data_IF_523261924713
#
_entry.id   IF_523261924713
#
_cell.length_a   1.000
_cell.length_b   1.000
_cell.length_c   1.000
_cell.angle_alpha   90.00
_cell.angle_beta   90.00
_cell.angle_gamma   90.00
#
_symmetry.space_group_name_H-M   'P 1'
#
loop_
_entity.id
_entity.type
_entity.pdbx_description
1 polymer ?
#
# COMPACT_ATOMS: atom_id res chain seq x y z
N UNK A 1 22.03 4.68 17.14
CA UNK A 1 21.56 3.90 16.83
C UNK A 1 20.39 4.77 15.62
N UNK A 2 20.93 4.79 14.30
CA UNK A 2 20.48 5.10 12.99
C UNK A 2 19.53 5.06 12.20
N UNK A 3 18.14 5.43 12.97
CA UNK A 3 17.22 4.59 12.47
C UNK A 3 17.86 4.88 10.81
N UNK A 4 17.48 3.53 10.12
CA UNK A 4 17.29 3.53 8.48
C UNK A 4 15.82 4.14 8.55
N UNK A 5 15.70 5.44 7.85
CA UNK A 5 14.46 5.69 7.44
C UNK A 5 14.36 5.13 6.12
N UNK A 6 13.76 4.59 5.88
CA UNK A 6 13.15 3.67 4.43
C UNK A 6 12.96 5.18 3.56
N UNK A 7 13.95 5.05 2.06
CA UNK A 7 13.90 5.73 0.94
C UNK A 7 12.67 5.60 0.23
N UNK A 8 11.81 6.34 0.42
CA UNK A 8 10.63 6.07 0.35
C UNK A 8 10.36 6.27 -1.51
N UNK A 9 11.12 7.24 -2.23
CA UNK A 9 11.40 7.75 -3.75
C UNK A 9 11.64 5.94 -4.42
N UNK A 10 12.59 5.59 -3.73
CA UNK A 10 13.64 4.43 -4.24
C UNK A 10 12.58 3.65 -3.80
N UNK A 11 12.09 3.39 -2.75
CA UNK A 11 11.29 2.18 -2.73
C UNK A 11 9.94 2.11 -3.84
N UNK A 12 9.57 2.91 -4.20
CA UNK A 12 8.10 3.11 -5.46
C UNK A 12 8.67 3.22 -5.87
N UNK A 13 9.74 3.59 -6.74
CA UNK A 13 10.59 3.04 -7.95
C UNK A 13 10.66 1.43 -8.44
N UNK A 14 11.09 1.11 -7.41
CA UNK A 14 11.43 -0.58 -7.21
C UNK A 14 10.40 -1.00 -7.04
N UNK A 15 9.70 -0.93 -6.47
CA UNK A 15 8.18 -1.47 -6.68
C UNK A 15 7.40 -0.95 -8.03
N UNK A 16 7.60 0.11 -8.30
CA UNK A 16 6.80 0.41 -10.08
C UNK A 16 7.54 -0.66 -11.05
N UNK A 17 8.95 -0.99 -10.74
CA UNK A 17 9.75 -1.52 -11.63
C UNK A 17 9.63 -3.30 -11.64
N UNK A 18 9.35 -3.54 -10.35
CA UNK A 18 9.08 -4.30 -10.49
C UNK A 18 7.74 -5.35 -11.05
N UNK A 19 6.47 -4.44 -10.37
CA UNK A 19 5.22 -4.96 -10.90
C UNK A 19 5.07 -4.57 -12.86
N UNK A 20 6.14 -3.41 -13.28
CA UNK A 20 5.46 -3.45 -15.10
C UNK A 20 6.33 -4.64 -15.37
N UNK A 21 7.87 -5.13 -14.54
CA UNK A 21 8.41 -6.20 -15.53
C UNK A 21 7.42 -7.44 -15.27
N UNK A 22 6.50 -7.27 -14.24
CA UNK A 22 5.58 -8.85 -14.13
C UNK A 22 4.64 -8.27 -15.04
N UNK A 23 3.92 -7.13 -15.28
CA UNK A 23 2.49 -6.88 -15.88
C UNK A 23 2.99 -5.88 -17.31
N UNK A 24 3.70 -5.12 -17.48
CA UNK A 24 3.98 -4.48 -18.20
C UNK A 24 3.19 -4.77 -20.01
N UNK A 25 3.63 -5.84 -20.61
CA UNK A 25 2.88 -5.64 -21.89
C UNK A 25 1.26 -6.06 -21.60
N UNK A 26 0.44 -6.65 -20.49
CA UNK A 26 -0.24 -6.49 -20.41
C UNK A 26 -0.88 -5.61 -19.73
N UNK A 27 -0.36 -4.45 -18.77
CA UNK A 27 -1.00 -2.98 -18.68
C UNK A 27 -1.11 -2.43 -19.95
N UNK A 28 -0.10 -2.15 -20.91
CA UNK A 28 0.46 -1.57 -21.90
C UNK A 28 -1.34 -2.44 -22.94
N UNK A 29 -1.52 -3.19 -23.10
CA UNK A 29 -2.53 -4.09 -23.60
C UNK A 29 -4.09 -3.54 -23.50
N UNK A 30 -4.29 -3.79 -21.56
CA UNK A 30 -5.51 -3.34 -21.49
C UNK A 30 -5.27 -1.74 -21.34
N UNK A 31 -4.84 -0.79 -21.39
CA UNK A 31 -4.61 0.53 -21.06
C UNK A 31 -4.90 1.01 -22.31
N UNK A 32 -4.20 0.32 -23.79
CA UNK A 32 -4.63 1.06 -24.97
C UNK A 32 -5.91 0.73 -25.58
N UNK A 33 -6.67 -0.75 -25.11
CA UNK A 33 -7.70 -1.28 -25.17
C UNK A 33 -8.97 -0.44 -24.37
N UNK A 34 -9.12 0.12 -23.26
CA UNK A 34 -9.69 1.24 -22.59
C UNK A 34 -10.47 1.86 -23.65
N UNK A 35 -11.49 2.45 -23.31
CA UNK A 35 -12.10 3.91 -23.80
C UNK A 35 -11.64 4.86 -22.67
N UNK A 36 -11.91 6.03 -23.11
CA UNK A 36 -11.92 7.14 -21.94
C UNK A 36 -12.71 7.00 -20.94
N UNK A 37 -13.91 6.53 -20.74
CA UNK A 37 -14.53 6.16 -19.83
C UNK A 37 -14.04 5.01 -18.68
N UNK A 38 -13.11 4.07 -19.28
CA UNK A 38 -12.39 2.91 -18.41
C UNK A 38 -11.16 3.45 -17.75
N UNK A 39 -10.41 4.36 -18.61
CA UNK A 39 -9.44 5.12 -18.07
C UNK A 39 -9.42 5.85 -16.83
N UNK A 40 -10.69 6.71 -16.82
CA UNK A 40 -10.87 7.43 -15.90
C UNK A 40 -11.80 7.15 -14.83
N UNK A 41 -12.29 5.72 -14.57
CA UNK A 41 -12.79 5.23 -13.91
C UNK A 41 -11.67 4.22 -12.71
N UNK A 42 -10.58 4.12 -13.52
CA UNK A 42 -9.32 3.41 -13.10
C UNK A 42 -8.17 4.55 -12.35
N UNK A 43 -8.23 5.95 -12.67
CA UNK A 43 -7.59 6.94 -12.34
C UNK A 43 -8.31 7.34 -10.94
N UNK A 44 -9.32 7.60 -10.97
CA UNK A 44 -10.32 7.79 -9.69
C UNK A 44 -10.41 6.67 -8.83
N UNK A 45 -9.96 5.49 -8.67
CA UNK A 45 -10.63 3.87 -8.18
C UNK A 45 -9.41 4.62 -7.15
N UNK A 46 -8.23 4.83 -7.59
CA UNK A 46 -6.15 4.73 -6.63
C UNK A 46 -6.61 6.44 -5.80
N UNK A 47 -7.57 7.23 -5.66
CA UNK A 47 -7.65 8.80 -5.40
C UNK A 47 -8.90 8.71 -4.52
N UNK A 48 -8.27 9.27 -2.89
CA UNK A 48 -9.35 9.63 -1.73
C UNK A 48 -10.57 10.59 -2.55
N UNK A 49 -11.47 10.11 -2.67
CA UNK A 49 -12.51 10.97 -2.87
C UNK A 49 -12.56 11.18 -4.52
N UNK A 50 -11.64 10.48 -5.39
CA UNK A 50 -11.74 10.37 -6.79
C UNK A 50 -11.53 11.46 -7.35
N UNK A 51 -10.98 12.76 -6.32
CA UNK A 51 -10.76 14.37 -6.77
C UNK A 51 -9.34 14.33 -7.73
N UNK A 52 -9.55 14.95 -8.83
CA UNK A 52 -7.92 14.99 -9.05
C UNK A 52 -8.38 16.49 -9.96
N UNK A 53 -6.71 16.52 -10.59
CA UNK A 53 -7.16 18.06 -11.69
C UNK A 53 -7.98 17.62 -12.66
N UNK A 54 -8.53 18.53 -12.91
CA UNK A 54 -9.40 18.15 -14.41
C UNK A 54 -8.82 18.42 -15.39
N UNK A 55 -7.63 19.21 -15.28
CA UNK A 55 -6.30 19.77 -16.35
C UNK A 55 -4.92 20.39 -15.83
N UNK A 56 -4.06 20.74 -16.56
CA UNK A 56 -2.81 20.98 -16.01
C UNK A 56 -2.69 22.38 -15.36
N UNK A 57 -3.85 23.37 -15.59
CA UNK A 57 -4.05 24.60 -15.30
C UNK A 57 -4.96 24.40 -13.97
N UNK A 58 -5.90 23.28 -13.30
CA UNK A 58 -6.57 23.43 -12.73
C UNK A 58 -6.65 24.11 -11.25
N UNK A 59 -6.57 25.38 -10.47
CA UNK A 59 -6.37 25.35 -9.49
C UNK A 59 -6.92 25.04 -8.32
N UNK A 60 -8.15 23.98 -8.89
CA UNK A 60 -8.89 23.15 -7.54
C UNK A 60 -8.97 23.01 -6.44
N UNK A 61 -7.83 22.20 -6.95
CA UNK A 61 -6.89 21.33 -5.93
C UNK A 61 -5.28 22.15 -5.23
N UNK A 62 -5.44 23.27 -4.74
CA UNK A 62 -4.50 24.42 -4.58
C UNK A 62 -3.12 24.65 -5.41
N UNK A 63 -2.15 24.36 -4.47
CA UNK A 63 -0.70 24.04 -5.68
C UNK A 63 -0.37 22.62 -5.97
N UNK A 64 -1.55 21.79 -6.04
CA UNK A 64 -1.14 20.58 -7.07
C UNK A 64 -1.11 20.58 -8.22
N UNK A 65 -1.59 21.18 -9.17
CA UNK A 65 -1.21 21.84 -10.40
C UNK A 65 0.27 22.44 -11.00
N UNK A 66 0.94 23.04 -9.84
CA UNK A 66 2.16 23.57 -9.92
C UNK A 66 3.32 22.49 -9.75
N UNK A 67 2.76 21.59 -8.97
CA UNK A 67 3.56 20.44 -8.31
C UNK A 67 3.84 19.14 -9.21
N UNK A 68 2.82 18.89 -9.95
CA UNK A 68 2.46 17.53 -11.11
C UNK A 68 1.19 18.05 -11.74
N UNK A 69 1.33 18.82 -12.67
CA UNK A 69 0.49 19.25 -13.39
C UNK A 69 0.03 18.49 -14.71
N UNK A 70 1.11 17.43 -14.82
CA UNK A 70 0.50 16.23 -15.84
C UNK A 70 -0.10 15.15 -14.85
N UNK A 71 -0.47 14.72 -13.98
CA UNK A 71 -1.10 14.28 -13.55
C UNK A 71 -2.44 14.55 -13.44
N UNK A 72 -2.98 14.78 -14.09
CA UNK A 72 -4.54 15.45 -14.26
C UNK A 72 -5.36 14.30 -15.38
N UNK A 73 -7.09 14.65 -15.06
CA UNK A 73 -7.94 13.59 -15.67
C UNK A 73 -7.76 13.53 -17.38
N UNK A 74 -8.06 14.62 -17.61
CA UNK A 74 -7.75 15.26 -19.52
C UNK A 74 -6.63 14.44 -19.51
N UNK A 75 -5.25 14.42 -19.46
CA UNK A 75 -4.72 14.16 -20.37
C UNK A 75 -4.24 11.91 -19.78
N UNK A 76 -4.53 11.89 -18.56
CA UNK A 76 -4.58 10.81 -18.44
C UNK A 76 -5.66 9.94 -19.11
N UNK A 77 -6.52 10.48 -19.67
CA UNK A 77 -7.73 9.84 -20.25
C UNK A 77 -7.87 10.01 -21.61
N UNK A 78 -7.55 11.00 -22.35
CA UNK A 78 -7.72 11.16 -23.64
C UNK A 78 -6.72 10.49 -24.43
N UNK A 79 -5.88 10.23 -24.35
CA UNK A 79 -4.89 9.22 -25.11
C UNK A 79 -4.08 8.28 -24.24
N UNK A 80 -3.62 7.30 -24.51
CA UNK A 80 -3.55 6.31 -23.79
C UNK A 80 -1.41 6.61 -23.63
N UNK A 81 -0.79 7.22 -24.81
CA UNK A 81 0.53 7.62 -24.76
C UNK A 81 0.66 8.68 -23.68
N UNK A 82 -0.12 9.13 -23.06
CA UNK A 82 0.61 10.48 -22.37
C UNK A 82 0.51 9.64 -20.64
N UNK A 83 -0.13 8.58 -20.54
CA UNK A 83 0.24 7.85 -19.39
C UNK A 83 1.44 6.43 -19.48
N UNK A 84 1.36 6.14 -20.53
CA UNK A 84 2.28 4.93 -20.71
C UNK A 84 3.95 5.56 -21.14
N UNK A 85 4.16 6.75 -21.61
CA UNK A 85 4.99 7.48 -21.83
C UNK A 85 5.61 8.08 -20.66
N UNK A 86 4.87 8.24 -19.39
CA UNK A 86 5.13 8.62 -18.12
C UNK A 86 5.91 7.65 -17.50
N UNK A 87 5.10 6.47 -17.29
CA UNK A 87 5.25 4.81 -17.13
C UNK A 87 6.63 4.20 -17.41
N UNK A 88 6.89 4.67 -18.60
CA UNK A 88 8.04 4.03 -19.35
C UNK A 88 9.11 4.54 -18.83
N UNK A 89 9.06 6.11 -18.48
CA UNK A 89 10.18 6.82 -18.41
C UNK A 89 10.31 6.35 -16.75
N UNK A 90 9.33 6.77 -16.27
CA UNK A 90 9.57 6.49 -14.65
C UNK A 90 9.94 5.10 -13.86
N UNK A 91 10.07 3.81 -14.92
CA UNK A 91 10.81 2.82 -14.76
C UNK A 91 11.74 2.66 -15.48
N UNK A 92 12.51 3.19 -16.18
CA UNK A 92 13.84 3.15 -17.13
C UNK A 92 14.85 3.96 -16.50
N UNK A 93 14.34 5.16 -15.62
CA UNK A 93 15.19 5.92 -15.47
C UNK A 93 15.20 5.96 -13.75
N UNK A 94 16.58 6.09 -13.23
CA UNK A 94 16.67 6.07 -11.76
C UNK A 94 15.99 7.73 -11.03
N UNK A 95 15.69 7.43 -9.52
CA UNK A 95 15.39 8.76 -9.17
C UNK A 95 16.11 10.40 -9.61
N UNK A 96 17.20 10.01 -9.75
CA UNK A 96 18.32 10.86 -9.87
C UNK A 96 18.18 11.31 -11.73
N UNK A 97 17.65 10.58 -12.54
CA UNK A 97 18.09 10.73 -13.65
C UNK A 97 16.63 11.33 -13.56
N UNK A 98 15.09 10.96 -12.58
CA UNK A 98 14.04 11.57 -13.46
C UNK A 98 14.14 12.88 -12.61
N UNK A 99 14.83 13.30 -12.02
CA UNK A 99 15.54 14.22 -11.45
C UNK A 99 15.99 15.19 -12.36
N UNK A 100 17.09 14.96 -12.86
CA UNK A 100 17.70 15.88 -14.30
C UNK A 100 16.77 15.78 -15.29
N UNK A 101 16.26 14.36 -15.94
CA UNK A 101 15.02 14.42 -16.92
C UNK A 101 14.11 13.85 -17.41
N UNK A 102 13.19 14.63 -17.99
CA UNK A 102 11.45 14.05 -18.05
C UNK A 102 11.84 13.15 -19.52
N UNK A 103 10.23 13.29 -19.55
CA UNK A 103 9.93 12.31 -20.40
C UNK A 103 10.26 12.42 -22.36
N UNK A 104 11.27 11.93 -23.13
CA UNK A 104 11.78 12.41 -23.56
C UNK A 104 12.93 13.26 -24.41
N UNK A 105 13.34 13.83 -22.86
CA UNK A 105 14.72 14.35 -23.11
C UNK A 105 13.59 15.88 -22.47
N UNK A 106 12.10 16.07 -22.23
CA UNK A 106 11.88 17.52 -21.41
C UNK A 106 12.68 17.40 -20.18
N UNK A 107 11.85 18.56 -19.32
CA UNK A 107 12.08 18.97 -18.16
C UNK A 107 12.04 18.00 -17.15
N UNK A 108 12.97 18.14 -16.17
CA UNK A 108 13.17 16.97 -15.14
C UNK A 108 12.44 17.38 -13.70
N UNK A 109 12.17 16.76 -12.85
CA UNK A 109 11.46 16.93 -11.61
C UNK A 109 11.81 18.19 -10.87
N UNK A 110 13.03 18.54 -10.86
CA UNK A 110 14.12 19.69 -10.84
C UNK A 110 13.76 20.59 -11.11
N UNK A 111 13.86 20.82 -12.73
CA UNK A 111 13.21 22.16 -13.70
C UNK A 111 11.30 22.19 -13.91
N UNK A 112 11.00 21.34 -13.50
CA UNK A 112 9.29 21.59 -13.12
C UNK A 112 8.91 22.09 -11.81
N UNK A 113 9.59 21.96 -10.80
CA UNK A 113 9.68 22.55 -9.54
C UNK A 113 10.35 24.12 -9.82
N UNK A 114 11.04 24.10 -10.28
CA UNK A 114 11.64 25.65 -10.01
C UNK A 114 11.15 26.36 -11.32
N UNK A 115 10.50 25.90 -12.49
CA UNK A 115 9.86 26.69 -13.24
C UNK A 115 8.32 26.94 -12.57
N UNK A 116 7.48 26.15 -12.17
CA UNK A 116 6.34 26.44 -11.14
C UNK A 116 6.79 27.66 -10.25
N UNK A 117 7.84 27.89 -9.43
CA UNK A 117 8.46 28.73 -8.47
C UNK A 117 8.37 30.17 -9.41
N UNK A 118 9.27 29.95 -10.50
CA UNK A 118 9.38 31.18 -11.28
C UNK A 118 8.11 31.80 -12.08
N UNK A 119 7.20 30.76 -12.47
CA UNK A 119 6.14 31.42 -13.29
C UNK A 119 4.66 31.35 -12.50
N UNK A 120 4.23 30.60 -11.73
CA UNK A 120 3.37 30.38 -11.20
C UNK A 120 3.20 30.82 -9.40
N UNK A 121 3.96 31.34 -8.97
CA UNK A 121 4.54 31.37 -7.52
C UNK A 121 4.04 30.10 -6.52
N UNK A 122 4.51 29.48 -6.95
CA UNK A 122 4.84 28.47 -6.34
C UNK A 122 5.94 28.46 -4.93
N UNK A 123 5.10 28.84 -3.79
CA UNK A 123 6.33 28.45 -2.20
C UNK A 123 6.79 27.32 -1.58
N UNK A 124 8.39 27.49 -1.34
CA UNK A 124 8.57 26.35 -0.62
C UNK A 124 8.09 26.38 0.87
N UNK A 125 7.99 25.32 1.41
CA UNK A 125 7.84 25.59 2.77
C UNK A 125 8.85 26.48 3.51
N UNK A 126 8.56 26.27 4.79
CA UNK A 126 9.86 27.77 5.48
C UNK A 126 10.83 26.71 5.76
N UNK A 127 12.11 26.54 5.86
CA UNK A 127 13.30 25.95 6.19
C UNK A 127 13.98 26.47 6.81
N UNK A 128 14.75 25.63 7.65
CA UNK A 128 15.81 26.25 8.35
C UNK A 128 17.10 26.60 7.77
N UNK A 129 17.76 27.81 8.01
CA UNK A 129 18.45 27.77 7.02
C UNK A 129 19.72 27.18 7.07
N UNK A 130 20.81 26.71 6.34
CA UNK A 130 22.17 26.01 5.70
C UNK A 130 21.87 24.55 5.63
N UNK A 131 20.55 23.97 5.88
CA UNK A 131 19.76 22.61 5.28
C UNK A 131 19.65 22.60 4.09
N UNK A 132 20.27 21.31 3.37
CA UNK A 132 20.26 21.24 1.52
C UNK A 132 19.89 19.58 2.09
N UNK A 133 19.14 19.55 0.64
CA UNK A 133 19.04 17.62 0.00
C UNK A 133 19.31 16.96 -1.23
N UNK A 134 20.48 16.05 -0.58
CA UNK A 134 21.11 15.07 -1.92
C UNK A 134 20.30 14.59 -2.38
N UNK A 135 20.06 14.49 -4.07
CA UNK A 135 19.78 13.92 -5.17
C UNK A 135 20.92 13.49 -5.86
N UNK A 136 21.73 12.25 -5.04
CA UNK A 136 22.42 11.13 -6.07
C UNK A 136 21.80 9.97 -5.40
N UNK A 137 21.88 9.16 -6.25
CA UNK A 137 22.06 7.84 -6.58
C UNK A 137 22.05 6.90 -5.57
N UNK A 138 21.48 6.04 -4.38
CA UNK A 138 21.99 5.23 -3.64
C UNK A 138 21.10 5.54 -2.29
N UNK A 139 21.83 5.51 -1.12
CA UNK A 139 21.32 5.08 0.47
C UNK A 139 20.85 6.60 0.46
N UNK A 140 21.33 7.73 0.36
CA UNK A 140 21.39 8.99 0.29
C UNK A 140 20.10 9.94 -0.20
N UNK A 141 19.65 9.54 -1.34
CA UNK A 141 18.67 10.07 -2.37
C UNK A 141 18.02 10.61 -1.37
N UNK A 142 17.18 11.50 -1.52
CA UNK A 142 16.18 12.40 -0.69
C UNK A 142 17.01 12.47 0.67
N UNK A 143 17.93 12.63 1.11
CA UNK A 143 18.41 12.41 2.44
C UNK A 143 18.60 14.25 2.78
N UNK A 144 18.49 15.08 4.18
CA UNK A 144 18.63 16.15 4.23
C UNK A 144 19.55 16.60 5.14
N UNK A 145 20.65 17.23 4.70
CA UNK A 145 22.48 17.26 5.05
C UNK A 145 22.60 19.04 5.74
N UNK A 146 23.47 18.99 6.84
CA UNK A 146 23.32 20.45 7.52
C UNK A 146 24.46 20.42 7.12
N UNK A 147 24.63 21.58 6.09
CA UNK A 147 26.23 22.52 5.59
C UNK A 147 26.10 24.30 5.95
N UNK A 148 26.53 24.43 7.46
CA UNK A 148 26.83 25.36 7.80
C UNK A 148 27.66 26.32 6.71
N UNK A 149 27.44 27.56 6.96
CA UNK A 149 28.23 28.26 6.16
C UNK A 149 29.69 28.48 6.91
N UNK A 150 29.75 28.76 8.05
CA UNK A 150 31.21 28.87 8.77
C UNK A 150 31.80 27.55 8.64
N UNK A 151 31.19 26.16 8.35
CA UNK A 151 32.64 24.94 7.78
C UNK A 151 33.20 25.63 6.07
N UNK A 152 33.85 26.12 5.73
CA UNK A 152 34.62 25.99 4.64
C UNK A 152 34.66 24.56 3.95
N UNK A 153 35.28 24.02 5.05
CA UNK A 153 36.32 22.70 4.58
C UNK A 153 34.22 21.53 4.44
N UNK A 154 33.54 21.34 4.87
CA UNK A 154 32.41 20.61 4.83
C UNK A 154 31.59 21.45 3.30
N UNK A 155 31.46 22.60 3.59
CA UNK A 155 30.68 23.16 2.03
C UNK A 155 31.63 23.25 1.12
N UNK A 156 32.66 23.67 1.01
CA UNK A 156 33.87 23.18 -0.30
C UNK A 156 33.70 22.48 -0.92
N UNK A 157 33.43 21.09 -0.29
CA UNK A 157 33.27 19.73 -1.39
C UNK A 157 32.06 19.91 -1.61
N UNK A 158 30.90 20.21 -1.73
CA UNK A 158 29.74 20.71 -2.27
C UNK A 158 29.22 21.98 -3.12
N UNK A 159 30.14 22.84 -2.79
CA UNK A 159 30.23 23.98 -3.71
C UNK A 159 29.65 23.64 -5.26
N UNK A 160 30.24 22.29 -6.05
CA UNK A 160 30.07 21.67 -7.37
C UNK A 160 28.77 21.66 -7.53
N UNK A 161 28.38 20.80 -6.40
CA UNK A 161 27.27 20.15 -6.40
C UNK A 161 25.68 20.87 -6.28
N UNK A 162 26.04 21.94 -5.51
CA UNK A 162 24.96 23.37 -4.86
C UNK A 162 25.15 23.80 -6.37
N UNK A 163 26.06 24.56 -7.44
CA UNK A 163 26.22 24.98 -8.44
C UNK A 163 25.10 24.24 -9.68
N UNK A 164 25.80 22.93 -10.02
CA UNK A 164 24.86 21.93 -10.53
C UNK A 164 23.33 22.05 -10.68
N UNK A 165 22.73 22.37 -8.95
CA UNK A 165 21.58 22.19 -8.55
C UNK A 165 21.48 20.77 -8.46
N UNK A 166 22.72 20.16 -8.07
CA UNK A 166 21.88 18.67 -7.73
C UNK A 166 21.93 18.49 -5.93
N UNK A 167 22.22 19.54 -5.26
CA UNK A 167 22.45 19.67 -3.86
C UNK A 167 21.23 21.05 -3.34
N UNK A 168 19.88 21.15 -3.71
CA UNK A 168 19.15 22.09 -3.51
C UNK A 168 19.22 22.20 -1.99
N UNK A 169 18.91 23.66 -1.37
CA UNK A 169 18.08 23.87 -0.37
C UNK A 169 17.11 22.92 0.06
N UNK A 170 16.78 22.81 1.19
CA UNK A 170 16.10 21.44 1.76
C UNK A 170 14.62 21.45 1.49
N UNK A 171 14.18 23.26 1.66
CA UNK A 171 12.89 23.28 1.63
C UNK A 171 12.05 23.39 0.12
N UNK A 172 13.07 23.44 -1.25
CA UNK A 172 12.84 23.09 -2.80
C UNK A 172 13.29 21.63 -3.18
N UNK A 173 14.14 20.80 -2.23
CA UNK A 173 14.42 19.42 -2.12
C UNK A 173 12.89 18.87 -1.54
N UNK A 174 12.38 19.29 -0.73
CA UNK A 174 11.52 18.60 -0.12
C UNK A 174 10.22 18.78 -1.33
N UNK A 175 9.92 20.03 -2.24
CA UNK A 175 8.69 20.21 -3.17
C UNK A 175 9.01 19.08 -4.26
N UNK A 176 10.22 18.54 -4.64
CA UNK A 176 10.98 17.82 -5.81
C UNK A 176 10.50 16.77 -5.24
N UNK A 177 11.13 16.17 -4.24
CA UNK A 177 10.41 14.59 -3.52
C UNK A 177 9.52 14.66 -3.36
N UNK A 178 8.16 15.28 -3.29
CA UNK A 178 7.40 15.66 -2.94
C UNK A 178 6.36 14.57 -4.43
N UNK A 179 6.63 16.08 -5.22
CA UNK A 179 6.80 15.36 -6.94
C UNK A 179 7.00 13.90 -7.00
N UNK A 180 8.40 13.23 -7.19
CA UNK A 180 8.54 11.91 -7.19
C UNK A 180 7.91 11.44 -6.72
N UNK A 181 7.63 11.24 -5.15
CA UNK A 181 6.68 10.11 -4.64
C UNK A 181 5.38 9.88 -4.50
N UNK A 182 5.28 11.47 -5.10
CA UNK A 182 3.27 11.41 -5.33
C UNK A 182 3.44 11.07 -6.97
N UNK A 183 3.90 11.27 -7.77
CA UNK A 183 3.88 10.64 -9.01
C UNK A 183 3.87 8.94 -9.37
N UNK A 184 5.04 8.62 -8.48
CA UNK A 184 5.73 6.97 -8.09
C UNK A 184 4.52 6.16 -7.72
N UNK A 185 4.27 6.74 -6.34
CA UNK A 185 3.26 6.01 -5.67
C UNK A 185 1.71 6.24 -6.33
N UNK A 186 1.36 7.64 -7.54
CA UNK A 186 0.02 7.16 -8.09
C UNK A 186 -0.02 6.16 -9.55
N UNK A 187 1.26 6.44 -10.14
CA UNK A 187 1.68 5.26 -10.81
C UNK A 187 1.70 3.74 -10.57
N UNK A 188 1.70 3.34 -9.15
CA UNK A 188 1.83 2.03 -8.60
C UNK A 188 0.23 1.41 -8.38
N UNK A 189 -0.59 2.54 -7.95
CA UNK A 189 -1.87 2.54 -7.66
C UNK A 189 -2.82 2.29 -9.09
N UNK A 190 -2.06 3.10 -10.14
CA UNK A 190 -3.18 3.04 -11.32
C UNK A 190 -2.47 1.88 -11.68
N UNK A 191 -1.31 1.27 -11.81
CA UNK A 191 -1.28 -0.34 -12.45
C UNK A 191 -2.05 -1.13 -11.86
N UNK A 192 -2.44 -1.34 -10.41
CA UNK A 192 -2.85 -2.43 -9.76
C UNK A 192 -4.72 -1.82 -10.10
N UNK A 193 -5.01 -1.27 -10.02
CA UNK A 193 -6.56 -0.33 -10.45
C UNK A 193 -6.56 -1.42 -12.13
N UNK A 194 -5.74 -1.09 -13.11
CA UNK A 194 -5.87 -1.28 -14.52
C UNK A 194 -5.54 -2.73 -14.47
N UNK A 195 -4.73 -3.53 -13.57
CA UNK A 195 -5.10 -4.87 -13.71
C UNK A 195 -6.42 -5.61 -13.02
N UNK A 196 -6.92 -5.14 -12.31
CA UNK A 196 -7.98 -5.22 -11.53
C UNK A 196 -9.56 -4.81 -12.49
N UNK A 197 -9.93 -3.90 -12.93
CA UNK A 197 -10.74 -2.96 -13.94
C UNK A 197 -10.66 -4.40 -15.34
N UNK A 198 -9.66 -4.59 -15.24
CA UNK A 198 -8.92 -5.90 -16.59
C UNK A 198 -9.18 -7.13 -16.48
N UNK A 199 -9.14 -7.48 -15.23
CA UNK A 199 -9.94 -8.79 -14.88
C UNK A 199 -11.66 -8.57 -14.85
N UNK A 200 -11.96 -7.84 -14.59
CA UNK A 200 -13.50 -7.75 -14.64
C UNK A 200 -13.53 -7.61 -15.81
N UNK A 201 -13.47 -7.18 -17.03
CA UNK A 201 -13.66 -6.79 -18.09
C UNK A 201 -13.50 -8.18 -18.72
N UNK A 202 -13.08 -9.29 -18.93
CA UNK A 202 -12.46 -10.26 -18.75
C UNK A 202 -13.51 -11.41 -18.27
N UNK A 203 -14.15 -11.06 -17.19
CA UNK A 203 -14.80 -12.03 -16.35
C UNK A 203 -16.53 -11.54 -16.46
N UNK A 204 -16.49 -10.51 -17.47
CA UNK A 204 -17.88 -10.09 -17.37
C UNK A 204 -18.99 -10.90 -18.30
N UNK A 205 -18.46 -11.70 -19.25
CA UNK A 205 -19.16 -12.64 -20.16
C UNK A 205 -20.51 -13.31 -19.80
N UNK A 206 -19.99 -13.80 -18.41
CA UNK A 206 -21.71 -14.71 -17.82
C UNK A 206 -21.24 -14.03 -16.03
N UNK A 207 -22.04 -13.04 -15.41
CA UNK A 207 -22.82 -13.26 -14.38
C UNK A 207 -24.32 -11.93 -13.74
N UNK A 208 -25.50 -12.58 -13.50
CA UNK A 208 -26.16 -11.90 -13.08
C UNK A 208 -26.28 -11.09 -12.02
N UNK A 209 -26.14 -9.53 -11.68
CA UNK A 209 -25.47 -9.02 -10.25
C UNK A 209 -27.00 -9.76 -9.68
N UNK A 210 -27.09 -9.88 -8.26
CA UNK A 210 -27.84 -10.24 -7.38
C UNK A 210 -27.94 -8.90 -6.64
N UNK A 211 -28.93 -8.62 -6.01
CA UNK A 211 -29.20 -6.99 -5.18
C UNK A 211 -28.61 -7.64 -4.04
N UNK A 212 -27.76 -6.59 -3.21
CA UNK A 212 -26.65 -6.59 -2.06
C UNK A 212 -27.77 -5.39 -0.73
N UNK A 213 -29.24 -5.92 -1.02
CA UNK A 213 -29.72 -5.34 -0.18
C UNK A 213 -30.66 -6.30 0.93
N UNK A 214 -30.52 -7.19 1.11
CA UNK A 214 -30.64 -8.59 1.99
C UNK A 214 -29.84 -8.73 3.35
N UNK A 215 -28.47 -7.81 3.03
CA UNK A 215 -27.16 -8.59 3.86
C UNK A 215 -26.95 -7.49 5.13
N UNK A 216 -27.71 -6.17 4.60
CA UNK A 216 -28.06 -5.29 6.00
C UNK A 216 -29.26 -5.48 6.98
N UNK A 217 -29.95 -5.86 6.25
CA UNK A 217 -31.31 -5.80 7.29
C UNK A 217 -31.00 -7.01 8.44
N UNK A 218 -29.91 -7.91 7.91
CA UNK A 218 -29.59 -8.92 9.08
C UNK A 218 -28.40 -8.87 10.67
N UNK A 219 -28.12 -7.63 10.41
CA UNK A 219 -27.08 -7.29 11.28
C UNK A 219 -28.16 -6.32 12.43
N UNK A 220 -28.50 -5.52 12.10
CA UNK A 220 -29.63 -5.49 12.62
C UNK A 220 -30.59 -5.59 14.00
N UNK A 221 -30.70 -6.68 13.64
CA UNK A 221 -31.19 -8.16 14.90
C UNK A 221 -30.78 -8.38 15.64
N UNK A 222 -28.84 -8.31 15.47
CA UNK A 222 -28.11 -9.37 16.68
C UNK A 222 -27.93 -8.76 18.00
N UNK A 223 -29.19 -8.60 18.53
CA UNK A 223 -29.63 -7.64 20.16
C UNK A 223 -28.45 -9.29 20.83
N UNK A 224 -27.28 -9.26 21.06
CA UNK A 224 -26.30 -10.09 22.19
C UNK A 224 -26.15 -9.20 23.56
N UNK A 225 -27.85 -10.09 24.34
CA UNK A 225 -27.76 -10.18 25.63
C UNK A 225 -28.58 -11.07 26.11
N UNK A 226 -28.07 -12.56 25.98
CA UNK A 226 -28.62 -13.47 27.17
C UNK A 226 -27.19 -14.11 27.84
N UNK A 227 -27.33 -13.92 29.19
CA UNK A 227 -26.55 -14.40 29.70
C UNK A 227 -25.94 -16.14 29.58
N UNK A 228 -24.74 -16.43 29.34
CA UNK A 228 -24.73 -17.94 28.81
C UNK A 228 -25.42 -18.53 29.50
N UNK A 229 -25.75 -19.41 28.84
CA UNK A 229 -26.66 -20.92 29.20
C UNK A 229 -24.58 -21.61 29.73
N UNK A 230 -25.29 -22.58 30.82
CA UNK A 230 -24.07 -22.98 31.24
C UNK A 230 -24.03 -24.43 30.24
N UNK A 231 -23.13 -24.34 29.50
CA UNK A 231 -22.45 -24.78 28.33
C UNK A 231 -22.09 -26.28 28.99
N UNK A 232 -22.93 -27.41 28.06
CA UNK A 232 -22.18 -28.97 29.04
C UNK A 232 -20.79 -28.87 28.02
N UNK A 233 -20.14 -30.48 28.77
CA UNK A 233 -19.19 -30.44 27.72
C UNK A 233 -19.38 -31.02 26.76
N UNK A 234 -20.31 -31.63 26.54
CA UNK A 234 -21.18 -32.27 25.02
C UNK A 234 -21.16 -31.09 23.68
N UNK A 235 -21.33 -29.88 24.55
CA UNK A 235 -21.44 -28.53 23.72
C UNK A 235 -20.33 -28.06 23.23
N UNK A 236 -19.35 -27.81 24.19
CA UNK A 236 -18.24 -27.68 24.16
C UNK A 236 -17.29 -29.19 23.26
N UNK A 237 -17.52 -30.21 23.58
CA UNK A 237 -16.56 -30.69 22.26
C UNK A 237 -17.30 -30.71 20.75
N UNK A 238 -18.36 -30.66 20.77
CA UNK A 238 -19.12 -30.00 19.28
C UNK A 238 -18.78 -28.86 18.76
N UNK A 239 -18.66 -27.45 19.50
CA UNK A 239 -18.03 -26.43 19.33
C UNK A 239 -17.18 -26.46 18.88
N UNK A 240 -15.48 -27.36 19.48
CA UNK A 240 -14.58 -27.80 19.22
C UNK A 240 -14.47 -28.05 17.57
N UNK A 241 -15.24 -29.31 17.76
CA UNK A 241 -15.42 -29.98 16.36
C UNK A 241 -15.95 -29.08 15.04
N UNK A 242 -16.73 -28.04 15.35
CA UNK A 242 -17.05 -27.19 14.66
C UNK A 242 -16.07 -26.08 14.06
N UNK A 243 -15.60 -25.76 15.16
CA UNK A 243 -14.41 -25.06 14.93
C UNK A 243 -13.21 -25.50 14.46
N UNK A 244 -12.80 -26.61 14.45
CA UNK A 244 -12.00 -27.48 13.79
C UNK A 244 -11.95 -27.73 12.50
N UNK A 245 -13.03 -28.10 12.26
CA UNK A 245 -13.86 -27.81 10.62
C UNK A 245 -13.80 -26.71 9.86
N UNK A 246 -14.09 -25.79 10.75
CA UNK A 246 -14.88 -24.52 10.15
C UNK A 246 -13.15 -24.05 9.52
N UNK A 247 -12.06 -24.15 10.65
CA UNK A 247 -10.66 -23.99 10.35
C UNK A 247 -10.07 -24.60 9.23
N UNK A 248 -10.33 -25.81 8.92
CA UNK A 248 -9.48 -26.95 7.85
C UNK A 248 -10.32 -26.13 6.90
N UNK A 249 -11.51 -26.46 7.00
CA UNK A 249 -12.22 -25.14 5.63
C UNK A 249 -11.55 -24.03 5.17
N UNK A 250 -11.10 -23.00 6.31
CA UNK A 250 -10.53 -21.87 5.84
C UNK A 250 -9.06 -22.02 5.38
N UNK A 251 -8.79 -22.88 5.65
CA UNK A 251 -7.48 -22.89 5.26
C UNK A 251 -7.29 -23.80 3.31
N UNK A 252 -8.10 -24.59 3.08
CA UNK A 252 -8.41 -24.98 2.16
C UNK A 252 -8.98 -23.71 0.99
N UNK A 253 -9.76 -23.11 1.52
CA UNK A 253 -10.38 -21.50 1.01
C UNK A 253 -9.23 -20.64 0.28
N UNK A 254 -8.07 -20.66 1.28
CA UNK A 254 -6.59 -20.30 1.05
C UNK A 254 -6.45 -19.89 -0.12
N UNK A 255 -6.56 -21.39 -0.53
CA UNK A 255 -6.41 -21.24 -2.16
C UNK A 255 -6.75 -20.98 -3.22
N UNK A 256 -7.57 -20.14 -2.88
CA UNK A 256 -8.53 -19.60 -3.73
C UNK A 256 -8.24 -18.18 -3.63
N UNK A 257 -7.17 -17.19 -4.68
CA UNK A 257 -6.42 -16.03 -4.87
C UNK A 257 -7.27 -15.12 -4.09
N UNK A 258 -8.87 -14.64 -4.21
CA UNK A 258 -9.51 -14.16 -3.74
C UNK A 258 -9.76 -13.66 -2.50
N UNK A 259 -9.59 -15.06 -1.70
CA UNK A 259 -9.77 -15.07 -0.20
C UNK A 259 -8.12 -14.89 0.62
N UNK A 260 -7.52 -15.43 -0.18
CA UNK A 260 -5.95 -15.12 0.45
C UNK A 260 -5.67 -13.65 0.19
N UNK A 261 -6.10 -12.93 -0.86
CA UNK A 261 -5.79 -11.52 -1.04
C UNK A 261 -6.52 -10.81 0.22
N UNK A 262 -7.57 -11.08 0.25
CA UNK A 262 -8.82 -10.09 1.38
C UNK A 262 -7.87 -10.78 2.94
N UNK A 263 -7.57 -11.75 2.75
CA UNK A 263 -6.85 -12.04 4.36
C UNK A 263 -5.74 -11.44 4.54
N UNK A 264 -4.77 -11.40 3.40
CA UNK A 264 -3.29 -10.64 3.12
C UNK A 264 -3.81 -8.93 3.41
N UNK A 265 -4.73 -8.65 3.00
CA UNK A 265 -5.29 -7.20 2.84
C UNK A 265 -5.77 -7.08 4.33
N UNK A 266 -6.26 -7.44 5.26
CA UNK A 266 -6.80 -7.26 6.25
C UNK A 266 -5.75 -7.43 7.10
N UNK A 267 -4.77 -8.44 7.07
CA UNK A 267 -3.25 -8.24 8.18
C UNK A 267 -2.06 -7.26 7.70
N UNK A 268 -2.57 -6.72 6.37
CA UNK A 268 -1.72 -5.56 5.94
C UNK A 268 -2.17 -4.07 6.17
N UNK A 269 -3.17 -4.38 6.46
CA UNK A 269 -4.10 -3.12 7.07
C UNK A 269 -4.34 -3.07 8.59
N UNK A 270 -4.25 -4.04 9.49
CA UNK A 270 -4.16 -3.91 10.66
C UNK A 270 -2.81 -4.48 11.51
N UNK A 271 -1.69 -3.67 11.22
CA UNK A 271 -0.40 -3.67 11.24
C UNK A 271 -0.52 -2.54 12.56
N UNK A 272 0.35 -2.91 13.56
CA UNK A 272 0.73 -2.05 14.17
C UNK A 272 1.07 -0.53 13.84
N UNK A 273 1.89 -0.61 12.98
CA UNK A 273 2.10 0.84 12.32
C UNK A 273 1.85 1.71 11.89
N UNK A 274 0.71 0.99 11.14
CA UNK A 274 -0.28 1.28 10.14
C UNK A 274 -1.65 2.46 11.08
N UNK A 275 -1.71 1.95 12.78
CA UNK A 275 -2.60 2.82 13.52
C UNK A 275 -2.11 4.30 14.02
N UNK A 276 -2.87 5.16 13.96
CA UNK A 276 -2.39 5.92 14.39
C UNK A 276 -2.12 6.15 15.86
N UNK A 277 -0.75 7.24 15.84
CA UNK A 277 0.09 7.43 17.26
C UNK A 277 -1.32 7.93 18.31
N UNK A 278 -0.81 8.92 19.68
CA UNK A 278 -1.47 9.45 20.01
C UNK A 278 -1.95 10.71 19.34
N UNK A 279 -1.61 11.20 18.27
CA UNK A 279 -1.28 12.19 17.99
C UNK A 279 -2.45 12.19 16.69
N UNK A 280 -2.53 11.32 16.15
CA UNK A 280 -3.39 11.07 15.07
C UNK A 280 -3.01 10.94 13.75
N UNK A 281 -1.56 10.33 14.32
CA UNK A 281 -0.41 9.99 12.83
C UNK A 281 0.07 8.73 12.37
N UNK A 282 -0.72 8.34 11.27
CA UNK A 282 -0.21 6.94 10.75
C UNK A 282 1.36 7.18 10.08
N UNK A 283 1.69 6.15 10.37
CA UNK A 283 3.23 5.56 8.96
C UNK A 283 2.31 5.50 7.59
N UNK A 284 3.09 6.50 6.67
CA UNK A 284 2.48 5.72 5.49
C UNK A 284 3.02 4.65 4.64
N UNK A 285 1.88 3.95 4.29
CA UNK A 285 1.75 2.59 3.61
C UNK A 285 2.92 3.05 2.75
N UNK A 286 3.84 2.84 2.30
CA UNK A 286 5.09 3.39 1.36
C UNK A 286 5.40 2.72 0.31
N UNK A 287 4.82 1.01 0.35
CA UNK A 287 5.58 -0.19 -0.52
C UNK A 287 5.39 -1.42 -0.26
N UNK A 288 4.96 -2.22 -0.99
CA UNK A 288 5.23 -3.73 -1.27
C UNK A 288 5.65 -4.71 -0.24
N UNK A 289 6.70 -3.97 0.59
CA UNK A 289 7.98 -4.68 1.34
C UNK A 289 7.45 -4.73 2.47
N UNK A 290 5.91 -4.97 2.81
CA UNK A 290 5.37 -5.96 3.96
C UNK A 290 4.21 -6.56 3.65
N UNK A 291 4.09 -6.63 2.22
CA UNK A 291 2.94 -7.63 1.87
C UNK A 291 3.02 -8.98 2.07
N UNK A 292 5.27 -9.39 1.96
CA UNK A 292 4.97 -10.66 2.12
C UNK A 292 5.27 -11.12 3.75
N UNK A 293 5.50 -10.20 4.24
CA UNK A 293 5.32 -10.42 5.77
C UNK A 293 3.84 -10.56 6.29
N UNK A 294 2.87 -9.98 5.61
CA UNK A 294 1.25 -10.18 5.90
C UNK A 294 0.52 -11.50 5.21
N UNK A 295 1.57 -11.70 4.02
CA UNK A 295 1.24 -13.36 3.23
C UNK A 295 1.54 -14.37 4.88
N UNK A 296 2.58 -13.94 4.90
CA UNK A 296 3.04 -15.02 5.97
C UNK A 296 2.19 -15.28 7.20
N UNK A 297 1.75 -13.57 7.60
CA UNK A 297 1.20 -14.24 8.83
C UNK A 297 -0.51 -14.46 8.40
N UNK A 298 -0.77 -13.97 7.79
CA UNK A 298 -2.15 -14.91 7.42
C UNK A 298 -2.37 -16.11 7.32
N UNK A 299 -1.42 -16.55 6.59
CA UNK A 299 -1.39 -18.03 5.60
C UNK A 299 -0.54 -18.85 7.46
N UNK A 300 0.04 -18.40 8.31
CA UNK A 300 0.71 -18.98 9.79
C UNK A 300 -0.47 -19.01 10.71
N UNK A 301 -1.16 -17.46 10.54
CA UNK A 301 -2.32 -17.83 11.81
C UNK A 301 -3.49 -18.40 10.97
N UNK A 302 -3.71 -18.66 10.04
CA UNK A 302 -4.88 -19.51 9.70
C UNK A 302 -4.44 -21.25 9.98
N UNK A 303 -3.12 -21.67 9.84
CA UNK A 303 -2.73 -23.06 9.65
C UNK A 303 -2.60 -22.88 11.53
N UNK A 304 -2.18 -22.19 12.08
CA UNK A 304 -2.23 -22.02 13.91
C UNK A 304 -3.29 -22.31 14.42
N UNK A 305 -4.58 -21.57 13.94
CA UNK A 305 -6.09 -21.83 14.21
C UNK A 305 -5.88 -22.89 13.95
N UNK A 306 -5.96 -23.91 12.84
CA UNK A 306 -6.66 -24.88 12.93
C UNK A 306 -5.93 -26.51 13.28
N UNK A 307 -4.76 -26.18 14.12
CA UNK A 307 -3.93 -27.09 14.65
C UNK A 307 -4.42 -27.43 15.93
N UNK A 308 -4.46 -26.02 16.54
CA UNK A 308 -4.88 -25.71 18.05
C UNK A 308 -6.50 -26.00 17.76
N UNK A 309 -7.20 -25.79 17.14
CA UNK A 309 -8.57 -26.19 17.05
C UNK A 309 -8.83 -27.81 17.26
N UNK A 310 -8.51 -28.17 16.38
CA UNK A 310 -8.33 -30.04 16.03
C UNK A 310 -7.74 -30.37 17.05
N UNK A 311 -6.58 -29.99 17.60
CA UNK A 311 -6.09 -30.62 19.10
C UNK A 311 -7.19 -30.30 20.21
N UNK A 312 -7.85 -29.21 20.43
CA UNK A 312 -8.46 -29.07 21.68
C UNK A 312 -9.53 -30.56 21.39
N UNK A 313 -9.88 -30.26 19.95
CA UNK A 313 -10.82 -31.01 19.53
C UNK A 313 -10.72 -32.70 20.56
N UNK A 314 -9.31 -33.27 19.20
CA UNK A 314 -9.21 -34.37 20.40
C UNK A 314 -8.86 -34.30 21.76
N UNK A 315 -8.39 -33.09 22.48
CA UNK A 315 -8.70 -33.27 23.87
C UNK A 315 -9.54 -33.47 24.78
N UNK A 316 -10.82 -32.80 24.09
CA UNK A 316 -11.77 -32.63 24.66
C UNK A 316 -13.21 -34.15 24.31
N UNK A 317 -12.72 -34.72 23.17
CA UNK A 317 -13.82 -35.94 22.95
C UNK A 317 -12.82 -37.25 23.68
N UNK A 318 -11.84 -37.32 24.01
CA UNK A 318 -11.47 -38.59 25.12
C UNK A 318 -11.98 -38.14 26.44
N UNK A 319 -11.63 -36.65 26.69
CA UNK A 319 -12.03 -36.33 28.18
C UNK A 319 -13.60 -36.41 28.63
N UNK A 320 -14.98 -36.04 27.47
CA UNK A 320 -16.06 -36.78 27.87
C UNK A 320 -16.20 -38.26 27.36
N UNK A 321 -15.84 -39.41 27.15
CA UNK A 321 -15.95 -40.17 27.02
C UNK A 321 -15.11 -40.64 28.20
N UNK A 322 -14.12 -40.25 28.70
CA UNK A 322 -13.53 -40.90 29.77
C UNK A 322 -12.98 -40.15 31.33
N UNK A 323 -14.64 -39.26 31.20
CA UNK A 323 -14.67 -38.58 32.27
C UNK A 323 -14.86 -39.14 33.59
N UNK A 324 -15.42 -40.02 33.89
CA UNK A 324 -15.16 -41.35 34.98
C UNK A 324 -13.76 -41.97 35.52
N UNK A 325 -12.74 -42.11 34.66
CA UNK A 325 -11.37 -42.27 34.79
C UNK A 325 -10.25 -41.13 35.61
N UNK A 326 -10.36 -41.16 36.63
CA UNK A 326 -9.52 -40.37 37.46
C UNK A 326 -7.91 -40.27 37.10
N UNK A 327 -7.94 -41.34 36.34
CA UNK A 327 -6.34 -41.30 36.04
C UNK A 327 -6.06 -40.58 34.62
N UNK A 328 -7.03 -40.33 33.71
CA UNK A 328 -7.18 -39.74 32.35
C UNK A 328 -7.39 -38.60 33.15
N UNK A 329 -8.38 -38.23 33.84
CA UNK A 329 -8.89 -36.93 34.09
C UNK A 329 -7.62 -36.02 34.57
N UNK A 330 -6.80 -36.59 35.43
CA UNK A 330 -5.28 -35.97 36.02
C UNK A 330 -4.50 -35.44 35.26
N UNK A 331 -4.32 -36.26 33.78
CA UNK A 331 -3.71 -35.85 32.54
C UNK A 331 -4.30 -34.83 31.58
N UNK A 332 -5.53 -35.04 31.65
CA UNK A 332 -5.97 -34.42 30.29
C UNK A 332 -6.53 -32.93 30.33
N UNK A 333 -6.65 -32.82 31.88
CA UNK A 333 -7.45 -31.08 32.38
C UNK A 333 -6.18 -30.58 32.44
N UNK A 334 -4.79 -30.43 32.76
CA UNK A 334 -3.68 -29.49 32.38
C UNK A 334 -3.43 -29.24 31.02
N UNK A 335 -3.39 -30.72 30.10
CA UNK A 335 -3.11 -30.48 28.52
C UNK A 335 -4.29 -29.57 28.18
N UNK A 336 -5.81 -29.53 28.33
CA UNK A 336 -6.47 -29.22 27.97
C UNK A 336 -6.41 -26.67 28.52
N UNK A 337 -6.74 -26.99 30.00
CA UNK A 337 -5.44 -25.84 30.83
C UNK A 337 -4.84 -25.50 29.70
N UNK A 338 -3.74 -25.85 29.40
CA UNK A 338 -2.66 -25.38 28.39
C UNK A 338 -2.62 -25.27 27.20
N UNK A 339 -3.65 -25.41 26.98
CA UNK A 339 -3.95 -25.37 25.30
C UNK A 339 -4.95 -24.22 25.10
N UNK A 340 -5.44 -23.66 26.04
CA UNK A 340 -6.96 -22.71 26.34
C UNK A 340 -6.26 -21.34 26.48
#
# INVERSE_FOLDING_TARGET
>A
MQRQRDNEATDLHNDLVRKYKRHGAVIDKIWRGFGAGQRAKCVKAGVMEGVLLRHSGDTTLGDNYKIFPEWNLRDLTERPEHFLSMLEHRIEKTPMEQYCYGVNGSKGDADIIQESMRTQGLRPPASEKDWYMLFSDGEWYGFSVYLPEKDEKSLGGFVPAIRAGLVPPSDIGQLILKRQVTLLRSLNILIDDILDQGSKTRSTDQRPKKPGEITTAAFSKLSISQPPAKLSLADLVNAACDQAAFFKERIELCSEPAVLAHDVSFWFCSRPEILPDEKGRRLPVVSDKYVSASVFYAVHNAVKAAVLWNYMHQLLEPFESLNQDKAHRTILLPEIANAA
#
